data_IF_781707751295
#
_entry.id   IF_781707751295
#
_cell.length_a   1.000
_cell.length_b   1.000
_cell.length_c   1.000
_cell.angle_alpha   90.00
_cell.angle_beta   90.00
_cell.angle_gamma   90.00
#
_symmetry.space_group_name_H-M   'P 1'
#
loop_
_entity.id
_entity.type
_entity.pdbx_description
1 polymer ?
#
# COMPACT_ATOMS: atom_id res chain seq x y z
N UNK A 1 32.15 -34.48 11.21
CA UNK A 1 32.14 -33.31 11.81
C UNK A 1 31.22 -32.40 10.89
N UNK A 2 30.32 -32.77 10.82
CA UNK A 2 28.91 -31.52 10.04
C UNK A 2 28.91 -30.54 11.62
N UNK A 3 29.25 -29.26 11.62
CA UNK A 3 28.35 -28.23 12.28
C UNK A 3 27.36 -27.57 11.11
N UNK A 4 25.98 -28.37 11.37
CA UNK A 4 25.09 -27.77 10.71
C UNK A 4 24.43 -26.67 11.46
N UNK A 5 24.91 -25.18 11.65
CA UNK A 5 24.21 -23.85 11.85
C UNK A 5 23.06 -23.76 11.27
N UNK A 6 21.88 -24.50 12.07
CA UNK A 6 20.48 -23.87 11.98
C UNK A 6 20.87 -22.53 12.27
N UNK A 7 20.37 -21.50 11.22
CA UNK A 7 19.81 -20.36 11.00
C UNK A 7 18.28 -20.48 11.22
N UNK A 8 18.14 -20.17 13.13
CA UNK A 8 16.50 -20.52 12.93
C UNK A 8 15.95 -18.88 12.18
N UNK A 9 15.62 -19.55 11.30
CA UNK A 9 14.58 -18.19 10.28
C UNK A 9 13.50 -18.03 11.14
N UNK A 10 13.66 -17.30 12.21
CA UNK A 10 12.13 -16.58 13.19
C UNK A 10 11.31 -15.88 12.07
N UNK A 11 10.17 -16.64 11.48
CA UNK A 11 8.93 -16.55 10.41
C UNK A 11 8.91 -15.08 11.27
N UNK A 12 8.03 -14.12 10.52
CA UNK A 12 7.74 -13.00 10.60
C UNK A 12 6.27 -13.24 10.82
N UNK A 13 5.92 -13.21 12.52
CA UNK A 13 4.09 -13.65 12.35
C UNK A 13 3.57 -11.87 12.34
N UNK A 14 1.97 -11.75 12.17
CA UNK A 14 1.17 -11.30 12.26
C UNK A 14 0.62 -10.05 13.75
N UNK A 15 1.23 -10.70 14.58
CA UNK A 15 0.70 -10.48 16.14
C UNK A 15 2.11 -9.06 16.12
N UNK A 16 3.80 -10.04 15.73
CA UNK A 16 4.59 -8.86 15.84
C UNK A 16 4.69 -7.58 15.02
N UNK A 17 4.13 -7.64 13.76
CA UNK A 17 3.76 -6.90 12.75
C UNK A 17 2.95 -5.72 13.56
N UNK A 18 1.67 -6.22 13.59
CA UNK A 18 0.60 -5.44 14.24
C UNK A 18 0.95 -4.61 15.64
N UNK A 19 1.76 -5.44 16.83
CA UNK A 19 2.72 -4.75 17.50
C UNK A 19 3.56 -3.22 17.36
N UNK A 20 3.93 -3.75 16.24
CA UNK A 20 5.57 -2.74 15.64
C UNK A 20 4.56 -1.43 15.24
N UNK A 21 2.77 -1.79 14.05
CA UNK A 21 2.23 -1.16 13.81
C UNK A 21 1.57 -0.22 15.08
N UNK A 22 0.98 -0.92 15.83
CA UNK A 22 0.64 0.11 17.14
C UNK A 22 1.38 1.15 17.77
N UNK A 23 2.95 0.66 17.82
CA UNK A 23 4.52 1.58 18.20
C UNK A 23 4.39 2.72 17.43
N UNK A 24 4.37 2.23 15.69
CA UNK A 24 4.85 3.53 15.03
C UNK A 24 3.44 4.57 14.83
N UNK A 25 2.14 4.02 15.40
CA UNK A 25 1.28 5.10 15.20
C UNK A 25 1.71 6.00 16.86
N UNK A 26 2.21 5.50 17.80
CA UNK A 26 2.78 6.71 18.60
C UNK A 26 4.09 6.85 18.42
N UNK A 27 4.72 7.02 17.43
CA UNK A 27 6.00 7.65 16.77
C UNK A 27 7.05 6.97 17.79
N UNK A 28 6.95 6.01 18.51
CA UNK A 28 8.28 4.97 19.10
C UNK A 28 9.80 4.46 17.76
N UNK A 29 10.58 5.58 17.83
CA UNK A 29 11.34 5.17 16.44
C UNK A 29 11.92 3.53 16.32
N UNK A 30 11.92 2.98 17.27
CA UNK A 30 11.83 1.55 17.13
C UNK A 30 11.04 1.04 16.30
N UNK A 31 9.99 1.39 16.07
CA UNK A 31 8.87 0.82 15.45
C UNK A 31 9.51 1.12 13.92
N UNK A 32 9.53 2.53 13.59
CA UNK A 32 9.86 2.98 12.75
C UNK A 32 10.91 2.55 12.17
N UNK A 33 12.21 2.19 12.84
CA UNK A 33 13.33 1.86 12.56
C UNK A 33 13.01 -0.03 11.63
N UNK A 34 12.39 -0.74 12.64
CA UNK A 34 11.60 -1.45 12.26
C UNK A 34 11.44 -2.11 10.70
N UNK A 35 10.16 -0.57 10.16
CA UNK A 35 9.89 -1.04 8.85
C UNK A 35 10.87 -0.36 8.31
N UNK A 36 11.43 0.62 8.37
CA UNK A 36 12.58 0.77 7.60
C UNK A 36 14.19 -0.49 7.05
N UNK A 37 14.20 -1.22 8.34
CA UNK A 37 14.79 -2.30 8.09
C UNK A 37 14.30 -3.62 7.05
N UNK A 38 12.71 -3.61 6.90
CA UNK A 38 11.83 -4.57 6.27
C UNK A 38 11.75 -3.81 4.83
N UNK A 39 11.71 -3.16 4.28
CA UNK A 39 10.91 -1.87 3.28
C UNK A 39 11.09 -2.95 1.93
N UNK A 40 12.17 -4.43 1.89
CA UNK A 40 12.25 -5.19 0.45
C UNK A 40 11.66 -6.59 1.38
N UNK A 41 11.29 -6.66 2.63
CA UNK A 41 10.73 -7.50 3.03
C UNK A 41 9.57 -8.41 2.36
N UNK A 42 8.96 -9.02 1.37
CA UNK A 42 7.88 -9.60 1.00
C UNK A 42 6.82 -9.93 2.19
N UNK A 43 7.29 -10.87 2.76
CA UNK A 43 6.26 -11.70 4.17
C UNK A 43 5.83 -10.33 4.97
N UNK A 44 7.09 -9.19 5.66
CA UNK A 44 6.39 -8.46 6.14
C UNK A 44 5.02 -7.57 5.27
N UNK A 45 5.43 -7.23 4.07
CA UNK A 45 4.51 -6.56 3.09
C UNK A 45 2.99 -7.03 2.59
N UNK A 46 3.37 -8.92 2.63
CA UNK A 46 1.84 -9.88 2.72
C UNK A 46 1.54 -9.60 3.89
N UNK A 47 1.49 -9.36 5.21
CA UNK A 47 1.53 -9.05 6.77
C UNK A 47 0.64 -7.45 6.80
N UNK A 48 1.14 -6.64 5.72
CA UNK A 48 1.30 -5.20 5.66
C UNK A 48 -0.53 -5.28 5.15
N UNK A 49 -1.03 -5.84 3.94
CA UNK A 49 -1.96 -6.00 3.55
C UNK A 49 -2.86 -6.48 4.52
N UNK A 50 -2.69 -7.83 4.74
CA UNK A 50 -3.83 -8.79 5.50
C UNK A 50 -4.22 -8.21 6.75
N UNK A 51 -3.22 -6.76 7.33
CA UNK A 51 -3.75 -6.21 8.47
C UNK A 51 -4.50 -4.76 8.07
N UNK A 52 -4.23 -4.23 6.39
CA UNK A 52 -4.51 -3.34 5.71
C UNK A 52 -6.78 -3.17 5.47
N UNK A 53 -6.75 -4.69 5.15
CA UNK A 53 -8.04 -5.47 4.48
C UNK A 53 -8.54 -5.82 5.93
N UNK A 54 -8.35 -6.37 6.85
CA UNK A 54 -8.49 -6.93 7.81
C UNK A 54 -9.24 -5.76 9.05
N UNK A 55 -9.92 -6.44 10.07
CA UNK A 55 -10.90 -6.05 10.81
C UNK A 55 -9.94 -5.47 12.04
N UNK A 56 -9.13 -4.63 11.65
CA UNK A 56 -8.30 -3.87 12.89
C UNK A 56 -8.36 -2.47 13.03
N UNK A 57 -8.06 -1.85 14.53
CA UNK A 57 -8.07 -0.44 14.42
C UNK A 57 -7.80 0.39 13.05
N UNK A 58 -8.47 0.74 12.68
CA UNK A 58 -8.48 2.41 11.82
C UNK A 58 -7.24 3.05 11.62
N UNK A 59 -6.40 3.16 13.29
CA UNK A 59 -4.98 3.72 13.69
C UNK A 59 -3.82 2.83 12.72
N UNK A 60 -4.58 1.49 12.87
CA UNK A 60 -3.15 0.24 12.72
C UNK A 60 -3.18 0.56 11.02
N UNK A 61 -4.56 0.42 10.63
CA UNK A 61 -4.77 0.41 9.10
C UNK A 61 -4.07 1.50 8.45
N UNK A 62 -4.50 2.29 9.02
CA UNK A 62 -3.67 3.69 8.43
C UNK A 62 -2.39 3.79 8.25
N UNK A 63 -1.56 2.87 9.24
CA UNK A 63 -0.28 3.32 9.78
C UNK A 63 0.49 2.31 8.90
N UNK A 64 -0.46 1.04 8.18
CA UNK A 64 -0.19 -0.29 7.60
C UNK A 64 0.05 0.23 5.76
N UNK A 65 -0.83 0.71 5.75
CA UNK A 65 -1.10 1.19 4.17
C UNK A 65 0.16 2.41 3.99
N UNK A 66 0.15 3.28 5.06
CA UNK A 66 1.43 3.95 5.15
C UNK A 66 2.73 3.64 4.52
N UNK A 67 2.91 2.11 5.38
CA UNK A 67 4.08 1.73 5.26
C UNK A 67 3.99 1.12 3.91
N UNK A 68 3.20 0.35 3.22
CA UNK A 68 2.66 -0.08 1.78
C UNK A 68 3.15 0.71 1.30
N UNK A 69 2.68 1.93 1.01
CA UNK A 69 3.41 2.85 -0.01
C UNK A 69 4.60 3.33 0.29
N UNK A 70 5.36 2.86 1.05
CA UNK A 70 6.69 3.18 0.94
C UNK A 70 7.40 1.81 0.19
N UNK A 71 7.22 0.55 -0.24
CA UNK A 71 7.36 -0.43 -0.67
C UNK A 71 8.09 -0.37 -1.91
N UNK A 72 9.13 -0.97 -2.51
CA UNK A 72 9.63 -0.47 -3.94
C UNK A 72 8.69 -0.99 -5.16
N UNK A 73 8.20 -0.32 -6.22
CA UNK A 73 7.26 -0.71 -7.25
C UNK A 73 7.01 -2.16 -7.70
N UNK A 74 8.25 -2.85 -8.02
CA UNK A 74 8.39 -4.00 -8.16
C UNK A 74 7.48 -4.74 -7.23
N UNK A 75 7.58 -4.64 -6.03
CA UNK A 75 6.62 -5.69 -4.77
C UNK A 75 5.45 -5.15 -5.01
N UNK A 76 5.28 -4.16 -5.49
CA UNK A 76 3.65 -3.52 -5.37
C UNK A 76 3.07 -4.01 -6.34
N UNK A 77 3.57 -4.45 -7.21
CA UNK A 77 2.92 -4.81 -8.50
C UNK A 77 2.04 -5.76 -8.65
N UNK A 78 2.55 -6.98 -7.81
CA UNK A 78 1.75 -7.95 -7.34
C UNK A 78 0.70 -8.05 -6.42
N UNK A 79 0.03 -6.94 -6.28
CA UNK A 79 -0.93 -6.64 -4.97
C UNK A 79 -1.85 -5.39 -5.53
N UNK A 80 -1.60 -5.11 -6.99
CA UNK A 80 -2.37 -4.17 -7.37
C UNK A 80 -4.35 -4.13 -6.94
N UNK A 81 -4.39 -5.59 -7.08
CA UNK A 81 -5.84 -5.51 -6.85
C UNK A 81 -6.19 -4.84 -5.64
N UNK A 82 -5.47 -5.48 -4.48
CA UNK A 82 -5.52 -5.23 -3.11
C UNK A 82 -5.41 -3.83 -2.91
N UNK A 83 -5.04 -2.82 -3.66
CA UNK A 83 -4.30 -1.61 -3.68
C UNK A 83 -5.93 -1.16 -4.08
N UNK A 84 -6.52 -1.59 -5.13
CA UNK A 84 -7.59 -0.87 -5.59
C UNK A 84 -8.53 -0.87 -4.69
N UNK A 85 -8.68 -1.86 -4.11
CA UNK A 85 -9.93 -1.73 -2.80
C UNK A 85 -9.59 -0.85 -1.95
N UNK A 86 -8.21 -1.02 -1.34
CA UNK A 86 -7.81 0.04 -0.58
C UNK A 86 -8.15 1.23 -0.83
N UNK A 87 -8.15 1.35 -1.92
CA UNK A 87 -8.33 3.06 -2.45
C UNK A 87 -9.58 3.18 -2.94
N UNK A 88 -10.94 2.42 -2.63
CA UNK A 88 -12.14 2.08 -2.67
C UNK A 88 -12.46 2.80 -1.36
N UNK A 89 -11.86 2.77 -0.47
CA UNK A 89 -12.10 2.86 1.33
C UNK A 89 -12.76 4.55 1.74
N UNK A 90 -14.07 4.62 2.32
CA UNK A 90 -14.35 5.94 2.60
C UNK A 90 -13.87 6.93 3.76
N UNK A 91 -12.42 5.72 4.03
CA UNK A 91 -11.27 6.84 5.22
C UNK A 91 -10.25 7.11 4.23
N UNK A 92 -10.48 8.40 4.02
CA UNK A 92 -9.67 8.98 3.29
C UNK A 92 -7.63 8.91 3.60
N UNK A 93 -7.44 8.85 4.68
CA UNK A 93 -6.33 8.81 5.01
C UNK A 93 -5.42 7.00 4.45
N UNK A 94 -6.60 5.52 4.47
CA UNK A 94 -6.19 4.59 4.03
C UNK A 94 -5.83 4.69 2.34
N UNK A 95 -7.27 5.16 2.03
CA UNK A 95 -7.57 5.71 0.44
C UNK A 95 -6.17 6.10 -0.30
N UNK A 96 -5.72 7.50 0.12
CA UNK A 96 -4.53 8.57 0.10
C UNK A 96 -3.52 7.59 -0.40
N UNK A 97 -2.99 6.21 1.11
CA UNK A 97 -1.78 5.90 1.16
C UNK A 97 -2.38 4.63 -0.38
N UNK A 98 -3.38 4.27 -0.25
CA UNK A 98 -3.68 3.41 -1.52
C UNK A 98 -3.26 4.02 -3.28
N UNK A 99 -3.79 5.18 -3.40
CA UNK A 99 -3.91 5.75 -4.19
C UNK A 99 -2.06 6.48 -4.32
N UNK A 100 -1.50 6.56 -3.57
CA UNK A 100 -0.16 7.03 -3.89
C UNK A 100 0.82 5.37 -4.02
N UNK A 101 0.36 4.45 -3.64
CA UNK A 101 1.56 3.13 -3.76
C UNK A 101 0.83 2.84 -5.38
N UNK A 102 -0.26 2.98 -5.66
CA UNK A 102 -0.88 2.73 -7.40
C UNK A 102 -0.38 3.67 -8.55
N UNK A 103 -0.19 4.49 -7.54
CA UNK A 103 0.47 5.64 -8.77
C UNK A 103 1.78 5.31 -9.39
N UNK A 104 2.92 4.54 -7.72
CA UNK A 104 4.00 4.39 -8.21
C UNK A 104 4.00 3.13 -8.52
N UNK A 105 3.48 1.67 -9.07
CA UNK A 105 2.77 1.21 -10.01
C UNK A 105 2.87 2.11 -11.55
N UNK A 106 1.71 2.88 -11.69
CA UNK A 106 1.39 3.42 -12.55
C UNK A 106 0.05 2.55 -13.34
N UNK A 107 -0.52 2.15 -12.13
CA UNK A 107 -2.11 1.60 -12.65
C UNK A 107 -2.64 2.26 -13.23
N UNK A 108 -3.15 1.91 -14.71
CA UNK A 108 -3.89 2.78 -15.41
C UNK A 108 -5.50 2.74 -14.62
N UNK A 109 -5.82 1.56 -13.70
CA UNK A 109 -7.27 1.66 -13.29
C UNK A 109 -7.37 2.36 -12.10
N UNK A 110 -5.84 2.61 -10.99
CA UNK A 110 -5.92 3.46 -10.23
C UNK A 110 -6.46 5.12 -10.40
N UNK A 111 -5.89 5.26 -11.41
CA UNK A 111 -5.88 6.83 -12.38
C UNK A 111 -7.27 7.35 -13.01
N UNK A 112 -7.93 5.61 -13.85
CA UNK A 112 -8.91 5.87 -13.87
C UNK A 112 -9.82 6.02 -12.87
N UNK A 113 -9.81 5.16 -11.38
CA UNK A 113 -11.03 5.81 -10.48
C UNK A 113 -11.00 7.18 -9.75
N UNK A 114 -9.44 7.51 -10.14
CA UNK A 114 -9.07 8.92 -9.26
C UNK A 114 -9.78 9.70 -10.08
N UNK A 115 -9.78 9.91 -11.57
CA UNK A 115 -10.50 10.78 -11.97
C UNK A 115 -11.80 10.51 -12.42
N UNK A 116 -12.82 9.38 -12.04
CA UNK A 116 -14.24 9.71 -12.01
C UNK A 116 -15.06 9.38 -10.88
N UNK A 117 -13.67 9.03 -9.58
CA UNK A 117 -14.23 9.53 -8.33
C UNK A 117 -14.00 10.33 -7.25
N UNK A 118 -12.38 10.81 -7.80
CA UNK A 118 -12.22 11.70 -6.74
C UNK A 118 -12.18 13.78 -7.05
N UNK A 119 -11.78 13.15 -8.69
CA UNK A 119 -11.56 14.56 -9.22
C UNK A 119 -13.13 14.85 -10.09
N UNK A 120 -13.33 14.35 -11.04
CA UNK A 120 -14.76 14.96 -11.30
C UNK A 120 -15.73 15.09 -11.11
N UNK A 121 -16.04 14.14 -9.36
CA UNK A 121 -17.01 15.13 -8.91
C UNK A 121 -17.45 16.37 -8.27
N UNK A 122 -15.91 17.03 -7.90
CA UNK A 122 -15.47 18.12 -7.70
C UNK A 122 -15.12 19.40 -8.76
N UNK A 123 -14.43 18.93 -9.55
CA UNK A 123 -14.08 19.59 -10.88
C UNK A 123 -13.96 18.84 -12.02
N UNK A 124 -15.35 18.93 -12.44
CA UNK A 124 -15.72 18.25 -13.85
C UNK A 124 -14.66 18.39 -14.66
N UNK A 125 -14.56 19.97 -15.37
CA UNK A 125 -13.82 20.07 -16.20
C UNK A 125 -12.58 19.71 -16.45
N UNK A 126 -11.57 19.79 -15.73
CA UNK A 126 -10.54 18.86 -15.31
C UNK A 126 -10.31 17.29 -15.34
N UNK A 127 -11.40 17.35 -14.76
CA UNK A 127 -11.93 15.03 -14.67
C UNK A 127 -12.31 15.48 -15.92
N UNK A 128 -13.14 15.81 -17.18
CA UNK A 128 -12.95 15.56 -18.65
C UNK A 128 -11.78 15.25 -19.60
N UNK A 129 -10.89 16.42 -19.23
CA UNK A 129 -9.87 16.79 -19.30
C UNK A 129 -8.44 15.75 -19.57
N UNK A 130 -8.68 14.95 -17.80
CA UNK A 130 -7.66 13.85 -18.04
C UNK A 130 -8.13 13.25 -18.40
N UNK A 131 -9.94 12.39 -18.12
CA UNK A 131 -10.28 11.32 -18.94
C UNK A 131 -9.48 11.04 -20.29
N UNK A 132 -9.75 12.34 -21.10
CA UNK A 132 -9.50 12.28 -22.73
C UNK A 132 -7.72 11.67 -22.32
N UNK A 133 -7.07 12.41 -21.89
CA UNK A 133 -5.43 11.83 -21.88
C UNK A 133 -5.38 10.64 -21.42
N UNK A 134 -6.68 10.20 -20.25
CA UNK A 134 -6.01 9.11 -20.17
C UNK A 134 -6.05 7.55 -21.19
N UNK A 135 -7.62 7.91 -21.75
CA UNK A 135 -7.54 7.11 -22.99
C UNK A 135 -6.74 7.53 -24.16
N UNK A 136 -5.94 8.59 -24.40
CA UNK A 136 -5.08 8.41 -25.32
C UNK A 136 -3.67 7.37 -24.62
N UNK A 137 -3.54 7.69 -23.55
CA UNK A 137 -2.25 6.96 -22.96
C UNK A 137 -2.80 4.86 -23.19
N UNK A 138 -4.09 4.64 -22.97
CA UNK A 138 -4.20 3.71 -22.65
C UNK A 138 -4.43 2.99 -24.09
N UNK A 139 -4.66 3.46 -25.15
CA UNK A 139 -4.70 3.62 -26.56
C UNK A 139 -3.29 3.45 -27.06
N UNK A 140 -2.15 3.99 -26.42
CA UNK A 140 -0.71 3.89 -26.43
C UNK A 140 -0.45 2.49 -25.95
N UNK A 141 -0.44 1.84 -25.15
CA UNK A 141 -0.47 0.40 -24.62
C UNK A 141 -0.55 -0.32 -25.62
N UNK A 142 0.78 -1.01 -25.81
CA UNK A 142 0.95 -2.76 -26.88
C UNK A 142 0.04 -3.76 -26.54
#
# INVERSE_FOLDING_TARGET
>A
MQDSTNAATTAVDIETVRKQLFNAVRNYPEAQHYFAEHIDNAEVLALLFDISLGDYPDSVRMKSCSYIAEYPAEMLQDYEEDLLDLQSEKWEWVSDHAIKALAKIKSPRALKYLVEQRIMPKLKLEGEALSHHLADLLADLP
#
